data_IF_134813302460
#
_entry.id   IF_134813302460
#
_cell.length_a   1.000
_cell.length_b   1.000
_cell.length_c   1.000
_cell.angle_alpha   90.00
_cell.angle_beta   90.00
_cell.angle_gamma   90.00
#
_symmetry.space_group_name_H-M   'P 1'
#
loop_
_entity.id
_entity.type
_entity.pdbx_description
1 polymer ?
#
# COMPACT_ATOMS: atom_id res chain seq x y z
N UNK A 1 -18.57 -24.45 57.85
CA UNK A 1 -18.32 -25.59 57.88
C UNK A 1 -16.94 -25.90 57.67
N UNK A 2 -16.08 -25.67 58.90
CA UNK A 2 -14.75 -26.34 58.48
C UNK A 2 -13.95 -27.34 58.35
N UNK A 3 -13.04 -28.31 57.09
CA UNK A 3 -12.42 -29.52 57.61
C UNK A 3 -11.17 -29.26 56.87
N UNK A 4 -10.30 -29.05 58.15
CA UNK A 4 -8.61 -29.60 57.45
C UNK A 4 -8.72 -30.82 57.35
N UNK A 5 -7.55 -31.03 56.46
CA UNK A 5 -6.78 -32.08 56.59
C UNK A 5 -5.88 -32.23 56.36
N UNK A 6 -4.89 -33.18 57.13
CA UNK A 6 -3.26 -33.14 57.50
C UNK A 6 -2.61 -33.81 56.61
N UNK A 7 -1.41 -33.38 56.80
CA UNK A 7 0.26 -34.12 56.10
C UNK A 7 0.42 -35.14 56.89
N UNK A 8 1.40 -36.11 56.36
CA UNK A 8 2.35 -37.20 57.31
C UNK A 8 3.51 -37.08 56.67
N UNK A 9 4.42 -36.62 58.18
CA UNK A 9 5.58 -36.48 57.95
C UNK A 9 6.31 -37.80 58.15
N UNK A 10 7.26 -38.26 56.69
CA UNK A 10 8.05 -39.87 56.75
C UNK A 10 9.73 -39.39 57.18
N UNK A 11 10.11 -40.01 58.08
CA UNK A 11 11.36 -40.11 58.60
C UNK A 11 12.39 -40.14 57.69
N UNK A 12 13.58 -39.80 58.70
CA UNK A 12 15.05 -39.95 57.84
C UNK A 12 15.57 -41.32 58.88
N UNK A 13 16.34 -41.97 57.53
CA UNK A 13 17.30 -42.72 58.00
C UNK A 13 18.58 -42.62 57.38
N UNK A 14 19.81 -42.15 58.26
CA UNK A 14 21.13 -42.20 57.87
C UNK A 14 21.64 -43.42 57.98
N UNK A 15 22.03 -43.98 56.37
CA UNK A 15 23.57 -44.70 56.83
C UNK A 15 24.80 -44.02 56.20
N UNK A 16 25.68 -44.54 56.94
CA UNK A 16 26.94 -43.82 56.70
C UNK A 16 27.91 -44.72 55.98
N UNK A 17 28.36 -44.99 54.93
CA UNK A 17 29.52 -45.91 54.32
C UNK A 17 30.21 -44.78 53.63
N UNK A 18 31.58 -44.72 54.42
CA UNK A 18 32.83 -44.69 54.00
C UNK A 18 33.33 -45.30 52.77
N UNK A 19 33.90 -44.70 51.52
CA UNK A 19 34.66 -45.85 50.72
C UNK A 19 34.83 -44.84 49.51
N UNK A 20 35.93 -44.20 49.32
CA UNK A 20 36.62 -44.31 47.59
C UNK A 20 36.23 -43.16 46.72
N UNK A 21 37.19 -42.09 46.59
CA UNK A 21 36.62 -41.27 45.27
C UNK A 21 36.93 -41.52 44.11
N UNK A 22 35.77 -41.99 43.52
CA UNK A 22 36.37 -41.64 42.06
C UNK A 22 35.37 -40.31 41.59
N UNK A 23 36.20 -39.82 40.68
CA UNK A 23 36.19 -38.00 40.48
C UNK A 23 35.31 -38.32 39.04
N UNK A 24 33.70 -38.54 38.82
CA UNK A 24 33.04 -38.40 37.58
C UNK A 24 33.07 -37.28 36.89
N UNK A 25 33.44 -37.24 35.95
CA UNK A 25 33.70 -35.89 35.60
C UNK A 25 32.18 -35.85 34.47
N UNK A 26 31.28 -35.37 35.07
CA UNK A 26 30.35 -35.53 34.13
C UNK A 26 30.86 -34.53 32.66
N UNK A 27 30.26 -35.29 31.68
CA UNK A 27 30.85 -34.16 30.60
C UNK A 27 29.54 -34.18 30.06
N UNK A 28 29.48 -32.34 29.69
CA UNK A 28 28.15 -31.59 29.30
C UNK A 28 27.32 -32.65 28.42
N UNK A 29 25.89 -33.12 28.35
CA UNK A 29 25.17 -33.78 27.61
C UNK A 29 25.13 -32.93 26.19
N UNK A 30 25.96 -34.25 25.04
CA UNK A 30 25.46 -33.41 23.85
C UNK A 30 24.13 -33.31 23.89
N UNK A 31 23.26 -31.67 23.60
CA UNK A 31 22.19 -32.26 22.87
C UNK A 31 22.16 -32.86 21.36
N UNK A 32 20.97 -33.76 21.46
CA UNK A 32 21.03 -34.11 20.34
C UNK A 32 20.45 -33.24 19.09
N UNK A 33 21.55 -32.82 17.72
CA UNK A 33 21.34 -31.81 17.10
C UNK A 33 19.82 -32.14 16.36
N UNK A 34 19.00 -31.10 15.98
CA UNK A 34 18.15 -31.28 15.88
C UNK A 34 17.98 -31.36 14.07
N UNK A 35 17.34 -32.53 13.91
CA UNK A 35 17.33 -33.02 12.21
C UNK A 35 16.80 -31.68 10.94
N UNK A 36 17.28 -31.79 9.79
CA UNK A 36 17.01 -30.54 9.06
C UNK A 36 16.22 -30.57 8.37
N UNK A 37 15.16 -29.91 7.88
CA UNK A 37 14.27 -30.05 6.72
C UNK A 37 14.67 -29.91 5.55
N UNK A 38 13.70 -31.38 5.01
CA UNK A 38 13.84 -31.07 3.25
C UNK A 38 14.67 -29.25 2.95
N UNK A 39 15.70 -29.77 2.23
CA UNK A 39 16.63 -28.21 1.55
C UNK A 39 15.36 -27.49 0.49
N UNK A 40 15.49 -26.18 0.99
CA UNK A 40 14.80 -25.03 0.19
C UNK A 40 14.90 -25.36 -1.00
N UNK A 41 13.67 -24.76 -2.28
CA UNK A 41 14.26 -24.80 -3.67
C UNK A 41 13.48 -23.89 -3.78
N UNK A 42 14.00 -22.36 -5.14
CA UNK A 42 13.77 -21.29 -5.68
C UNK A 42 11.85 -21.88 -6.39
N UNK A 43 12.02 -22.82 -6.83
CA UNK A 43 10.53 -23.39 -7.56
C UNK A 43 9.62 -23.80 -6.87
N UNK A 44 9.96 -24.29 -5.63
CA UNK A 44 8.62 -25.11 -4.74
C UNK A 44 8.05 -23.80 -3.92
N UNK A 45 6.67 -24.14 -4.04
CA UNK A 45 5.78 -23.44 -2.75
C UNK A 45 5.59 -24.31 -1.82
N UNK A 46 6.01 -23.20 -0.52
CA UNK A 46 5.46 -23.21 0.60
C UNK A 46 4.51 -22.49 1.01
N UNK A 47 3.55 -23.03 2.08
CA UNK A 47 2.53 -22.67 2.47
C UNK A 47 2.48 -22.29 4.34
N UNK A 48 1.92 -21.82 4.70
CA UNK A 48 1.72 -21.86 6.11
C UNK A 48 1.99 -23.16 6.79
N UNK A 49 3.50 -23.08 8.01
CA UNK A 49 3.33 -24.85 8.49
C UNK A 49 4.37 -24.88 7.79
N UNK A 50 4.80 -24.98 6.80
CA UNK A 50 5.92 -25.99 5.60
C UNK A 50 7.04 -25.81 6.46
N UNK A 51 7.83 -26.60 6.28
CA UNK A 51 9.38 -26.71 6.86
C UNK A 51 10.29 -26.29 5.62
N UNK A 52 11.45 -26.07 5.71
CA UNK A 52 12.32 -25.85 4.91
C UNK A 52 13.72 -26.16 5.57
N UNK A 53 14.94 -26.12 4.87
CA UNK A 53 16.39 -26.28 5.36
C UNK A 53 16.86 -25.32 3.97
N UNK A 54 17.90 -24.09 5.05
CA UNK A 54 18.84 -23.87 4.24
C UNK A 54 19.90 -23.08 5.03
N UNK A 55 21.41 -22.99 4.64
CA UNK A 55 22.08 -22.89 5.17
C UNK A 55 22.28 -23.78 6.90
N UNK A 56 22.48 -24.84 6.88
CA UNK A 56 22.12 -25.39 7.78
C UNK A 56 20.74 -24.54 9.20
N UNK A 57 20.24 -24.25 8.98
CA UNK A 57 18.81 -23.53 9.63
C UNK A 57 17.80 -24.41 9.30
N UNK A 58 16.78 -24.59 10.44
CA UNK A 58 15.83 -24.97 9.64
C UNK A 58 15.03 -23.53 9.78
N UNK A 59 13.74 -23.76 8.86
CA UNK A 59 13.02 -22.22 8.52
C UNK A 59 11.14 -22.65 8.82
N UNK A 60 10.35 -22.35 8.84
CA UNK A 60 9.27 -22.69 8.98
C UNK A 60 8.42 -21.24 8.22
N UNK A 61 7.41 -21.33 6.79
CA UNK A 61 6.55 -20.80 6.37
C UNK A 61 5.14 -20.09 6.96
N UNK A 62 5.64 -18.79 7.90
CA UNK A 62 4.21 -18.13 8.04
C UNK A 62 3.02 -18.16 6.95
N UNK A 63 3.32 -18.29 6.16
CA UNK A 63 2.44 -17.96 5.05
C UNK A 63 2.80 -18.37 3.61
N UNK A 64 1.69 -18.43 2.64
CA UNK A 64 2.71 -19.19 1.21
C UNK A 64 3.47 -17.67 0.85
N UNK A 65 4.42 -18.83 0.06
CA UNK A 65 5.84 -18.26 -0.71
C UNK A 65 6.41 -19.31 -1.36
N UNK A 66 7.23 -18.40 -2.27
CA UNK A 66 8.33 -19.12 -3.73
C UNK A 66 8.66 -18.24 -3.86
N UNK A 67 10.13 -18.55 -4.09
CA UNK A 67 11.58 -18.11 -4.46
C UNK A 67 12.06 -16.89 -3.59
N UNK A 68 11.03 -17.01 -2.47
CA UNK A 68 11.65 -16.18 -1.30
C UNK A 68 13.04 -16.93 -0.19
N UNK A 69 13.96 -16.49 -0.31
CA UNK A 69 15.07 -17.39 0.20
C UNK A 69 14.87 -17.46 2.18
N UNK A 70 14.32 -18.48 2.74
CA UNK A 70 14.37 -18.45 4.18
C UNK A 70 15.79 -17.97 4.88
N UNK A 71 16.96 -18.12 4.12
CA UNK A 71 18.32 -17.37 4.96
C UNK A 71 18.04 -15.63 4.40
N UNK A 72 17.40 -15.22 4.72
CA UNK A 72 16.99 -13.84 3.67
C UNK A 72 16.04 -13.13 3.95
N UNK A 73 14.92 -14.08 4.19
CA UNK A 73 13.47 -13.68 4.16
C UNK A 73 13.03 -14.29 5.92
N UNK A 74 13.42 -14.33 6.83
CA UNK A 74 13.86 -14.50 8.07
C UNK A 74 13.39 -13.53 9.34
N UNK A 75 13.19 -12.28 8.88
CA UNK A 75 13.01 -11.20 9.85
C UNK A 75 11.47 -11.34 10.29
N UNK A 76 11.32 -10.32 11.30
CA UNK A 76 10.08 -10.36 12.12
C UNK A 76 8.81 -10.61 11.32
N UNK A 77 9.13 -9.58 9.97
CA UNK A 77 7.84 -9.60 9.29
C UNK A 77 8.07 -9.93 7.43
N UNK A 78 9.11 -11.04 7.66
CA UNK A 78 9.18 -12.14 6.64
C UNK A 78 8.91 -13.00 6.27
N UNK A 79 8.72 -13.72 4.89
CA UNK A 79 7.97 -14.69 5.25
C UNK A 79 8.27 -16.11 6.04
N UNK A 80 9.52 -16.30 6.36
CA UNK A 80 9.91 -17.29 7.57
C UNK A 80 10.18 -17.02 8.67
N UNK A 81 10.01 -18.33 9.57
CA UNK A 81 10.59 -18.11 11.25
C UNK A 81 11.82 -18.74 10.98
N UNK A 82 13.34 -18.31 11.51
CA UNK A 82 13.70 -18.61 11.49
C UNK A 82 14.05 -20.02 13.15
N UNK A 83 13.65 -21.39 12.67
CA UNK A 83 13.82 -21.98 14.16
C UNK A 83 15.35 -22.58 14.42
N UNK A 84 16.06 -22.28 13.86
CA UNK A 84 17.67 -22.35 14.53
C UNK A 84 18.02 -23.15 13.88
N UNK A 85 19.64 -23.75 14.18
CA UNK A 85 20.30 -24.26 13.46
C UNK A 85 19.81 -25.99 13.60
N UNK A 86 20.50 -27.06 12.40
CA UNK A 86 20.12 -28.04 12.25
C UNK A 86 20.97 -28.95 11.47
N UNK A 87 21.57 -30.23 11.96
CA UNK A 87 22.45 -30.89 11.45
C UNK A 87 24.22 -30.65 11.82
N UNK A 88 24.00 -31.00 12.95
CA UNK A 88 26.13 -30.18 13.53
C UNK A 88 27.03 -30.46 12.16
N UNK A 89 27.06 -29.59 11.41
CA UNK A 89 28.74 -28.97 10.43
C UNK A 89 28.36 -27.45 10.84
N UNK A 90 29.06 -26.75 11.38
CA UNK A 90 29.44 -25.46 11.66
C UNK A 90 29.74 -25.20 10.21
N UNK A 91 29.34 -23.79 9.40
CA UNK A 91 29.32 -23.50 8.25
C UNK A 91 30.97 -22.09 8.45
N UNK A 92 31.03 -22.12 7.97
CA UNK A 92 32.92 -20.94 7.91
C UNK A 92 32.11 -19.64 8.30
N UNK A 93 32.38 -18.77 9.37
CA UNK A 93 31.71 -17.93 9.59
C UNK A 93 32.29 -16.91 7.92
N UNK A 94 31.30 -16.52 7.23
CA UNK A 94 31.86 -14.96 6.35
C UNK A 94 30.60 -14.06 6.97
N UNK A 95 31.31 -13.09 7.03
CA UNK A 95 29.81 -11.70 7.58
C UNK A 95 29.44 -12.13 6.05
N UNK A 96 27.94 -11.55 6.50
CA UNK A 96 27.14 -10.81 5.25
C UNK A 96 27.88 -10.23 5.02
N UNK A 97 28.17 -9.80 3.39
CA UNK A 97 28.55 -9.38 2.60
C UNK A 97 27.14 -8.45 2.47
N UNK A 98 26.73 -7.54 3.48
CA UNK A 98 25.53 -6.44 2.94
C UNK A 98 26.04 -5.92 1.54
N UNK A 99 25.36 -6.97 0.45
CA UNK A 99 25.28 -6.03 -0.86
C UNK A 99 24.77 -4.92 -0.62
N UNK A 100 24.77 -4.13 -1.77
CA UNK A 100 24.50 -2.73 -1.81
C UNK A 100 22.86 -2.91 -1.98
N UNK A 101 22.27 -2.76 -0.82
CA UNK A 101 20.48 -2.33 -1.18
C UNK A 101 20.32 -1.08 -2.18
N UNK A 102 20.08 -1.31 -3.35
CA UNK A 102 20.02 -0.03 -4.04
C UNK A 102 18.18 0.42 -3.71
N UNK A 103 18.58 1.39 -3.44
CA UNK A 103 17.59 1.99 -2.72
C UNK A 103 16.42 1.88 -4.18
N UNK A 104 15.16 1.51 -3.61
CA UNK A 104 14.29 1.92 -5.29
C UNK A 104 14.60 3.31 -5.72
N UNK A 105 14.56 3.01 -7.35
CA UNK A 105 14.75 4.47 -8.08
C UNK A 105 14.04 5.45 -7.51
N UNK A 106 14.77 6.49 -7.12
CA UNK A 106 13.92 7.56 -5.79
C UNK A 106 12.79 7.64 -7.12
N UNK A 107 11.41 7.83 -6.53
CA UNK A 107 10.14 8.34 -7.19
C UNK A 107 9.97 9.25 -7.87
N UNK A 108 9.83 8.91 -9.21
CA UNK A 108 9.86 9.76 -10.44
C UNK A 108 9.22 11.05 -10.35
N UNK A 109 9.16 11.64 -9.72
CA UNK A 109 7.82 13.05 -9.87
C UNK A 109 7.09 12.42 -10.81
N UNK A 110 5.97 12.43 -10.79
CA UNK A 110 4.38 12.38 -11.78
C UNK A 110 4.05 13.77 -11.89
N UNK A 111 3.31 14.23 -13.28
CA UNK A 111 2.59 15.02 -13.75
C UNK A 111 1.58 14.99 -13.06
N UNK A 112 1.34 16.74 -12.09
CA UNK A 112 0.01 16.54 -11.92
C UNK A 112 -1.65 15.93 -12.49
N UNK A 113 -2.52 15.38 -11.67
CA UNK A 113 -3.32 14.20 -12.59
C UNK A 113 -4.61 14.35 -11.66
N UNK A 114 -5.20 15.48 -11.49
CA UNK A 114 -6.31 15.70 -10.73
C UNK A 114 -7.88 14.49 -11.63
N UNK A 115 -8.41 14.07 -10.46
CA UNK A 115 -9.63 13.33 -10.84
C UNK A 115 -10.48 13.82 -11.88
N UNK A 116 -10.80 13.03 -13.27
CA UNK A 116 -11.67 13.35 -14.26
C UNK A 116 -12.90 11.97 -14.01
N UNK A 117 -13.77 12.38 -13.64
CA UNK A 117 -15.16 10.94 -13.60
C UNK A 117 -16.05 11.30 -15.29
N UNK A 118 -15.72 10.56 -16.31
CA UNK A 118 -16.39 10.52 -17.51
C UNK A 118 -17.80 10.13 -17.44
N UNK A 119 -18.26 9.12 -16.24
CA UNK A 119 -19.23 8.81 -16.19
C UNK A 119 -20.56 9.34 -15.40
N UNK A 120 -20.32 10.37 -14.40
CA UNK A 120 -21.19 11.17 -13.69
C UNK A 120 -20.66 12.37 -13.47
N UNK A 121 -21.61 13.45 -12.83
CA UNK A 121 -21.10 14.84 -12.44
C UNK A 121 -21.00 15.85 -13.79
N UNK A 122 -21.83 15.52 -14.54
CA UNK A 122 -21.90 16.94 -16.00
C UNK A 122 -19.81 16.81 -16.29
N UNK A 123 -19.17 15.94 -16.52
CA UNK A 123 -17.91 15.94 -16.71
C UNK A 123 -17.61 17.07 -18.28
N UNK A 124 -16.40 17.77 -17.57
CA UNK A 124 -16.36 18.58 -18.96
C UNK A 124 -15.48 17.75 -20.16
N UNK A 125 -14.98 18.66 -21.07
CA UNK A 125 -14.46 17.70 -22.32
C UNK A 125 -12.96 18.25 -21.83
N UNK A 126 -12.07 17.12 -21.88
CA UNK A 126 -10.46 17.27 -21.46
C UNK A 126 -9.73 18.31 -22.43
N UNK A 127 -10.13 17.93 -23.52
CA UNK A 127 -9.61 19.20 -24.19
C UNK A 127 -9.77 20.31 -24.05
N UNK A 128 -10.82 21.15 -23.36
CA UNK A 128 -11.47 22.28 -22.86
C UNK A 128 -10.76 22.66 -22.00
N UNK A 129 -10.51 21.19 -20.83
CA UNK A 129 -9.78 21.91 -19.60
C UNK A 129 -8.49 21.81 -20.00
N UNK A 130 -7.83 21.59 -20.43
CA UNK A 130 -6.46 21.10 -20.87
C UNK A 130 -5.91 22.43 -21.35
N UNK A 131 -6.32 22.95 -22.31
CA UNK A 131 -6.48 24.39 -23.24
C UNK A 131 -6.11 25.35 -21.83
N UNK A 132 -7.24 25.47 -21.22
CA UNK A 132 -7.78 26.82 -19.83
C UNK A 132 -6.77 26.55 -19.07
N UNK A 133 -6.25 25.38 -18.65
CA UNK A 133 -5.62 25.40 -17.62
C UNK A 133 -4.19 25.12 -17.70
N UNK A 134 -3.93 24.47 -18.73
CA UNK A 134 -2.08 23.66 -18.83
C UNK A 134 -2.26 22.28 -17.97
N UNK A 135 -2.65 21.93 -17.94
CA UNK A 135 -3.09 19.82 -16.94
C UNK A 135 -2.81 19.72 -18.36
N UNK A 136 -1.56 18.65 -18.00
CA UNK A 136 -1.27 17.23 -19.21
C UNK A 136 -1.36 15.89 -18.37
N UNK A 137 -2.10 15.60 -17.46
CA UNK A 137 -2.52 14.50 -17.45
C UNK A 137 -3.76 14.43 -16.19
N UNK A 138 -4.98 13.23 -16.36
CA UNK A 138 -5.82 13.07 -15.64
C UNK A 138 -5.50 11.76 -14.99
N UNK A 139 -6.61 11.59 -13.87
CA UNK A 139 -6.60 10.85 -13.16
C UNK A 139 -8.32 9.99 -13.32
N UNK A 140 -8.03 9.01 -14.22
CA UNK A 140 -9.99 8.15 -14.80
C UNK A 140 -10.64 7.62 -13.30
N UNK A 141 -11.55 8.11 -12.64
CA UNK A 141 -12.86 7.57 -12.13
C UNK A 141 -13.53 6.55 -12.70
N UNK A 142 -13.72 5.63 -12.01
CA UNK A 142 -13.50 4.40 -11.85
C UNK A 142 -13.75 3.09 -12.28
N UNK A 143 -12.45 2.29 -12.06
CA UNK A 143 -12.75 0.74 -12.77
C UNK A 143 -12.88 0.26 -11.82
N UNK A 144 -14.04 -0.76 -11.97
CA UNK A 144 -14.65 -1.25 -11.15
C UNK A 144 -14.47 -2.92 -11.64
N UNK A 145 -15.96 -3.57 -10.66
CA UNK A 145 -15.75 -5.13 -11.51
C UNK A 145 -16.91 -5.46 -11.82
N UNK A 146 -16.76 -6.79 -12.47
CA UNK A 146 -18.25 -7.66 -12.90
C UNK A 146 -17.69 -8.74 -12.79
N UNK A 147 -17.59 -9.30 -11.39
CA UNK A 147 -16.95 -11.24 -11.01
C UNK A 147 -15.41 -9.65 -11.15
N UNK A 148 -14.94 -10.84 -11.31
CA UNK A 148 -12.84 -10.58 -11.69
C UNK A 148 -12.86 -10.28 -12.84
N UNK A 149 -14.09 -9.19 -13.49
CA UNK A 149 -12.90 -8.88 -14.74
C UNK A 149 -13.50 -7.05 -15.06
N UNK A 150 -12.29 -6.31 -15.35
CA UNK A 150 -12.47 -4.96 -15.29
C UNK A 150 -13.43 -4.56 -16.24
N UNK A 151 -14.08 -3.50 -15.56
CA UNK A 151 -15.28 -2.81 -16.62
C UNK A 151 -15.47 -1.35 -15.50
N UNK A 152 -15.41 -0.50 -16.43
CA UNK A 152 -16.09 0.76 -16.07
C UNK A 152 -17.33 1.12 -15.80
N UNK A 153 -17.12 1.60 -14.17
CA UNK A 153 -18.23 2.24 -13.60
C UNK A 153 -19.21 0.84 -12.96
N UNK A 154 -18.47 -0.24 -13.44
CA UNK A 154 -19.22 -1.41 -12.74
C UNK A 154 -20.25 -2.21 -13.89
N UNK A 155 -20.10 -1.71 -15.08
CA UNK A 155 -20.90 -1.93 -16.27
C UNK A 155 -20.24 -1.73 -17.39
N UNK A 156 -20.47 -2.13 -18.43
CA UNK A 156 -20.01 -2.41 -19.93
C UNK A 156 -18.58 -2.99 -19.57
N UNK A 157 -17.59 -2.85 -20.56
CA UNK A 157 -16.47 -2.98 -20.94
C UNK A 157 -15.19 -1.84 -20.56
N UNK A 158 -13.85 -2.26 -21.14
CA UNK A 158 -12.80 -1.00 -20.91
C UNK A 158 -13.16 -0.36 -22.28
N UNK A 159 -13.35 -0.84 -23.03
CA UNK A 159 -13.51 -0.22 -24.04
C UNK A 159 -14.58 0.04 -24.83
N UNK A 160 -15.00 0.76 -25.99
CA UNK A 160 -16.05 1.06 -26.70
C UNK A 160 -17.39 2.03 -25.87
N UNK A 161 -16.86 2.81 -24.65
CA UNK A 161 -17.75 3.60 -24.17
C UNK A 161 -17.00 5.00 -24.02
N UNK A 162 -17.87 5.88 -22.96
CA UNK A 162 -17.21 7.16 -22.87
C UNK A 162 -15.82 7.30 -21.86
N UNK A 163 -15.61 6.62 -21.38
CA UNK A 163 -14.34 6.25 -20.74
C UNK A 163 -13.06 6.17 -21.52
N UNK A 164 -13.06 5.34 -22.47
CA UNK A 164 -12.30 5.10 -23.94
C UNK A 164 -12.24 6.39 -24.63
N UNK A 165 -12.98 6.68 -25.01
CA UNK A 165 -13.52 8.44 -25.80
C UNK A 165 -12.83 9.03 -25.50
N UNK A 166 -13.15 9.39 -23.90
CA UNK A 166 -12.55 10.56 -22.63
C UNK A 166 -10.99 10.10 -22.88
N UNK A 167 -10.37 9.16 -22.95
CA UNK A 167 -9.15 8.53 -22.47
C UNK A 167 -8.41 8.83 -23.83
N UNK A 168 -8.85 8.57 -24.99
CA UNK A 168 -8.33 8.75 -26.68
C UNK A 168 -8.18 10.22 -26.80
N UNK A 169 -9.41 11.00 -26.19
CA UNK A 169 -9.25 12.16 -26.22
C UNK A 169 -8.09 13.26 -25.78
N UNK A 170 -8.03 12.54 -24.39
CA UNK A 170 -6.90 13.22 -23.28
C UNK A 170 -5.51 12.87 -24.51
N UNK A 171 -5.45 11.71 -25.20
CA UNK A 171 -4.26 11.32 -25.33
C UNK A 171 -3.86 11.76 -26.89
N UNK A 172 -4.85 12.13 -27.73
CA UNK A 172 -4.59 12.88 -28.83
C UNK A 172 -4.45 14.12 -28.56
N UNK A 173 -5.13 14.96 -27.38
CA UNK A 173 -4.77 16.30 -27.12
C UNK A 173 -2.81 16.15 -26.75
N UNK A 174 -2.28 15.07 -26.47
CA UNK A 174 -0.90 15.15 -25.88
C UNK A 174 -0.89 14.91 -24.65
N UNK A 175 -2.14 14.68 -24.10
CA UNK A 175 -1.76 13.88 -22.04
C UNK A 175 -2.01 12.71 -22.65
N UNK A 176 -1.80 12.26 -20.54
CA UNK A 176 -1.18 11.09 -20.40
C UNK A 176 -2.80 10.84 -19.16
N UNK A 177 -3.17 9.43 -19.21
CA UNK A 177 -3.69 9.37 -18.26
C UNK A 177 -3.37 7.95 -16.88
N UNK A 178 -4.03 7.78 -16.25
CA UNK A 178 -4.08 7.19 -14.69
C UNK A 178 -5.09 6.47 -14.77
N UNK A 179 -5.61 5.52 -15.02
CA UNK A 179 -6.67 4.54 -14.30
C UNK A 179 -7.10 4.53 -12.83
N UNK A 180 -8.07 5.15 -12.19
CA UNK A 180 -8.24 4.50 -11.07
C UNK A 180 -8.82 3.35 -10.93
N UNK A 181 -8.58 2.60 -9.78
CA UNK A 181 -9.43 1.36 -9.85
C UNK A 181 -10.19 1.01 -8.20
N UNK A 182 -10.96 1.15 -8.00
CA UNK A 182 -11.91 1.47 -6.57
C UNK A 182 -12.68 2.15 -6.16
N UNK A 183 -12.30 2.91 -5.41
CA UNK A 183 -12.89 4.05 -5.22
C UNK A 183 -14.23 4.06 -3.50
N UNK A 184 -15.13 5.04 -3.06
CA UNK A 184 -15.77 4.82 -2.40
C UNK A 184 -16.64 3.53 -2.74
N UNK A 185 -17.33 3.85 -3.47
CA UNK A 185 -18.98 2.69 -4.35
C UNK A 185 -18.14 1.62 -5.09
N UNK A 186 -19.67 0.95 -5.62
CA UNK A 186 -19.79 0.23 -6.13
C UNK A 186 -18.81 -1.62 -6.05
N UNK A 187 -19.31 -1.90 -7.16
CA UNK A 187 -18.37 -3.86 -6.76
C UNK A 187 -17.05 -3.57 -7.13
N UNK A 188 -16.32 -3.80 -6.19
CA UNK A 188 -14.59 -4.00 -6.43
C UNK A 188 -13.76 -4.78 -6.92
N UNK A 189 -12.95 -4.95 -7.56
CA UNK A 189 -11.89 -6.11 -8.33
C UNK A 189 -11.22 -6.55 -6.60
N UNK A 190 -10.90 -6.19 -5.81
CA UNK A 190 -10.24 -6.94 -4.95
C UNK A 190 -10.92 -7.79 -3.82
N UNK A 191 -12.29 -7.44 -3.45
CA UNK A 191 -13.14 -8.54 -3.15
C UNK A 191 -13.87 -9.84 -3.59
N UNK A 192 -13.97 -9.21 -5.37
CA UNK A 192 -14.48 -10.06 -6.41
C UNK A 192 -13.12 -11.06 -7.17
N UNK A 193 -12.44 -10.69 -6.90
CA UNK A 193 -10.78 -11.44 -7.70
C UNK A 193 -10.65 -12.88 -6.29
N UNK A 194 -10.52 -13.99 -6.76
CA UNK A 194 -10.28 -15.18 -5.57
C UNK A 194 -8.96 -15.17 -5.70
N UNK A 195 -7.89 -14.38 -5.38
CA UNK A 195 -6.35 -14.45 -5.76
C UNK A 195 -5.40 -13.31 -5.88
N UNK A 196 -4.37 -13.15 -5.68
CA UNK A 196 -3.48 -12.23 -6.05
C UNK A 196 -3.27 -12.06 -7.42
N UNK A 197 -3.37 -13.51 -8.15
CA UNK A 197 -3.20 -13.82 -9.20
C UNK A 197 -4.31 -13.22 -10.07
N UNK A 198 -5.40 -13.59 -9.89
CA UNK A 198 -6.43 -13.30 -10.58
C UNK A 198 -6.77 -12.06 -10.49
N UNK A 199 -6.24 -10.99 -9.88
CA UNK A 199 -6.52 -9.70 -9.44
C UNK A 199 -5.54 -8.77 -10.30
N UNK A 200 -4.07 -9.51 -9.91
CA UNK A 200 -2.97 -8.93 -11.17
C UNK A 200 -3.37 -9.32 -12.41
N UNK A 201 -3.78 -10.21 -12.67
CA UNK A 201 -4.33 -10.30 -14.68
C UNK A 201 -5.97 -9.27 -14.39
N UNK A 202 -6.73 -8.76 -13.78
CA UNK A 202 -7.53 -8.19 -14.35
C UNK A 202 -6.58 -6.55 -13.95
N UNK A 203 -5.86 -6.58 -13.54
CA UNK A 203 -4.98 -4.89 -13.95
C UNK A 203 -4.21 -4.72 -14.72
N UNK A 204 -3.99 -5.97 -15.27
CA UNK A 204 -3.05 -6.34 -16.78
C UNK A 204 -3.80 -6.22 -17.67
N UNK A 205 -5.32 -6.20 -17.49
CA UNK A 205 -6.02 -6.22 -18.73
C UNK A 205 -6.22 -4.75 -18.97
N UNK A 206 -6.55 -3.78 -17.63
CA UNK A 206 -6.71 -2.34 -17.79
C UNK A 206 -5.50 -1.92 -18.17
N UNK A 207 -4.28 -2.25 -17.86
CA UNK A 207 -2.68 -2.16 -18.17
C UNK A 207 -2.86 -1.69 -19.98
N UNK A 208 -3.26 -3.21 -20.15
CA UNK A 208 -2.45 -3.49 -21.97
C UNK A 208 -3.70 -2.40 -22.45
N UNK A 209 -5.18 -2.24 -22.32
CA UNK A 209 -6.53 -2.14 -22.88
C UNK A 209 -5.75 -0.69 -23.34
N UNK A 210 -4.91 0.46 -22.26
CA UNK A 210 -4.55 1.52 -22.69
C UNK A 210 -3.40 1.70 -22.62
N UNK A 211 -2.79 0.58 -22.71
CA UNK A 211 -1.31 1.28 -22.72
C UNK A 211 -0.34 1.95 -21.89
N UNK A 212 -0.75 1.95 -20.25
CA UNK A 212 -0.47 2.65 -19.29
C UNK A 212 0.91 2.53 -18.87
N UNK A 213 0.64 3.70 -18.27
CA UNK A 213 2.38 3.99 -17.58
C UNK A 213 2.46 4.13 -16.13
N UNK A 214 1.23 4.01 -15.55
CA UNK A 214 0.73 4.07 -14.19
C UNK A 214 -0.82 3.64 -14.15
N UNK A 215 -0.94 3.02 -12.57
CA UNK A 215 -2.21 2.78 -12.47
C UNK A 215 -2.33 3.07 -10.93
N UNK A 216 -3.50 3.72 -10.36
CA UNK A 216 -3.70 3.64 -9.13
C UNK A 216 -4.83 2.64 -8.49
N UNK A 217 -4.91 2.43 -7.20
CA UNK A 217 -5.61 1.54 -6.34
C UNK A 217 -6.14 2.60 -5.55
N UNK A 218 -7.47 3.07 -5.64
CA UNK A 218 -7.83 3.29 -4.92
C UNK A 218 -8.84 2.57 -3.75
N UNK A 219 -8.32 2.67 -2.45
CA UNK A 219 -8.73 1.87 -1.49
C UNK A 219 -9.35 2.13 -0.56
N UNK A 220 -10.51 2.14 -0.33
CA UNK A 220 -11.64 2.51 0.80
C UNK A 220 -12.63 1.88 1.43
N UNK A 221 -13.04 2.34 2.50
CA UNK A 221 -13.90 1.81 3.38
C UNK A 221 -13.77 0.25 3.29
N UNK A 222 -14.82 -0.64 4.04
CA UNK A 222 -14.64 -1.90 4.63
C UNK A 222 -14.52 -3.18 3.92
N UNK A 223 -14.85 -3.26 2.70
CA UNK A 223 -14.90 -4.24 1.69
C UNK A 223 -13.08 -4.45 1.54
N UNK A 224 -12.47 -2.98 1.42
CA UNK A 224 -11.07 -3.19 1.01
C UNK A 224 -10.30 -2.86 1.81
N UNK A 225 -10.47 -1.19 2.48
CA UNK A 225 -9.26 -0.93 3.34
C UNK A 225 -9.29 -1.75 4.63
N UNK A 226 -10.05 -1.85 5.38
CA UNK A 226 -10.51 -2.53 6.94
C UNK A 226 -10.64 -4.01 6.19
N UNK A 227 -10.55 -4.64 5.43
CA UNK A 227 -10.66 -6.33 4.97
C UNK A 227 -9.15 -6.82 4.80
N UNK A 228 -8.47 -7.11 5.56
CA UNK A 228 -7.02 -7.41 5.46
C UNK A 228 -6.47 -8.51 4.58
N UNK A 229 -7.56 -9.01 4.37
CA UNK A 229 -7.65 -10.66 3.15
C UNK A 229 -7.50 -9.84 1.93
N UNK A 230 -8.48 -8.89 2.03
CA UNK A 230 -8.98 -8.28 0.53
C UNK A 230 -7.19 -7.35 -0.05
N UNK A 231 -7.12 -6.37 1.49
CA UNK A 231 -5.89 -5.60 1.24
C UNK A 231 -4.59 -6.04 1.02
N UNK A 232 -4.43 -7.62 1.23
CA UNK A 232 -3.33 -8.37 0.88
C UNK A 232 -3.14 -8.90 -0.45
N UNK A 233 -4.33 -8.95 -0.50
CA UNK A 233 -4.68 -9.43 -1.62
C UNK A 233 -4.25 -8.58 -2.88
N UNK A 234 -4.67 -7.48 -2.79
CA UNK A 234 -4.36 -6.13 -3.73
C UNK A 234 -2.64 -6.48 -3.96
N UNK A 235 -2.23 -6.03 -2.60
CA UNK A 235 -0.62 -5.91 -2.35
C UNK A 235 0.42 -6.63 -3.02
N UNK A 236 -0.49 -8.02 -2.73
CA UNK A 236 -0.07 -9.47 -3.54
C UNK A 236 0.17 -9.40 -4.97
N UNK A 237 -1.59 -8.72 -5.22
CA UNK A 237 -1.44 -8.47 -6.77
C UNK A 237 -0.17 -7.25 -7.50
N UNK A 238 -0.15 -5.98 -6.56
CA UNK A 238 0.75 -5.35 -7.01
C UNK A 238 2.46 -5.56 -7.15
N UNK A 239 2.58 -6.53 -6.37
CA UNK A 239 3.98 -6.96 -6.26
C UNK A 239 4.15 -8.11 -8.02
N UNK A 240 2.56 -8.52 -8.62
CA UNK A 240 3.03 -9.69 -9.35
C UNK A 240 3.17 -8.25 -10.66
N UNK A 241 2.05 -7.02 -10.22
CA UNK A 241 1.81 -6.27 -12.07
C UNK A 241 3.55 -5.70 -11.41
N UNK A 242 4.23 -5.52 -10.63
CA UNK A 242 5.68 -4.53 -11.10
C UNK A 242 6.54 -5.60 -11.44
N UNK A 243 6.62 -6.91 -11.39
CA UNK A 243 7.32 -7.80 -11.49
C UNK A 243 7.34 -7.82 -13.46
N UNK A 244 6.09 -8.30 -13.45
CA UNK A 244 5.78 -8.01 -15.15
C UNK A 244 5.60 -6.95 -16.42
N UNK A 245 5.67 -5.67 -15.32
CA UNK A 245 5.31 -4.00 -15.75
C UNK A 245 6.80 -3.39 -14.89
N UNK A 246 7.93 -3.76 -14.79
CA UNK A 246 8.87 -2.31 -14.11
C UNK A 246 8.40 -0.82 -14.34
N UNK A 247 8.34 -1.01 -15.25
CA UNK A 247 8.30 0.31 -15.85
C UNK A 247 6.66 0.79 -15.60
N UNK A 248 5.79 0.52 -15.32
CA UNK A 248 4.58 0.72 -14.94
C UNK A 248 4.87 1.35 -13.34
N UNK A 249 4.33 2.69 -13.07
CA UNK A 249 4.14 3.18 -11.63
C UNK A 249 2.83 2.72 -11.20
N UNK A 250 2.91 2.13 -9.96
CA UNK A 250 1.90 1.43 -8.97
C UNK A 250 1.96 2.67 -7.78
N UNK A 251 0.57 2.59 -7.79
CA UNK A 251 -0.08 3.80 -6.75
C UNK A 251 -1.15 3.29 -5.60
N UNK A 252 -0.56 3.34 -4.50
CA UNK A 252 -2.00 3.20 -3.78
C UNK A 252 -2.56 4.53 -2.91
N UNK A 253 -3.85 4.42 -3.28
CA UNK A 253 -4.54 5.47 -2.34
C UNK A 253 -5.62 5.55 -1.56
N UNK A 254 -5.33 5.84 -0.41
CA UNK A 254 -6.60 5.68 0.92
C UNK A 254 -6.28 6.76 1.56
N UNK A 255 -7.56 6.46 2.97
CA UNK A 255 -8.16 7.69 3.53
C UNK A 255 -6.98 7.47 4.88
N UNK A 256 -6.85 8.86 5.35
CA UNK A 256 -5.68 9.43 6.38
C UNK A 256 -6.40 10.24 7.59
N UNK A 257 -6.04 10.25 8.83
CA UNK A 257 -6.47 11.11 9.70
C UNK A 257 -5.43 12.85 9.46
N UNK A 258 -6.02 14.08 10.39
CA UNK A 258 -5.32 14.94 10.52
C UNK A 258 -3.63 14.57 10.71
N UNK A 259 -3.22 13.51 11.59
CA UNK A 259 -2.36 13.50 12.00
C UNK A 259 -1.41 12.22 11.04
N UNK A 260 -1.95 11.67 10.24
CA UNK A 260 -1.02 10.73 9.57
C UNK A 260 -2.01 9.62 8.79
N UNK A 261 -1.16 8.72 8.20
CA UNK A 261 -2.14 6.83 8.31
C UNK A 261 -2.75 6.43 9.67
N UNK A 262 -4.06 6.04 9.56
CA UNK A 262 -4.76 5.51 10.53
C UNK A 262 -4.04 3.89 10.49
N UNK A 263 -4.59 3.25 11.59
CA UNK A 263 -3.99 2.10 11.55
C UNK A 263 -3.97 0.52 10.56
N UNK A 264 -5.07 1.23 9.66
CA UNK A 264 -5.06 -0.22 8.61
C UNK A 264 -4.24 0.31 7.13
N UNK A 265 -3.85 2.29 7.34
CA UNK A 265 -3.14 2.64 6.35
C UNK A 265 -1.68 2.54 6.83
N UNK A 266 -1.11 2.00 8.42
CA UNK A 266 -0.09 1.57 8.35
C UNK A 266 0.03 0.32 7.84
N UNK A 267 -0.83 -0.58 8.50
CA UNK A 267 -0.53 -1.93 8.46
C UNK A 267 -0.95 -2.16 6.94
N UNK A 268 -0.89 -1.56 6.03
CA UNK A 268 -0.91 -1.52 4.18
C UNK A 268 0.15 -1.00 4.30
N UNK A 269 0.60 0.01 4.59
CA UNK A 269 1.89 0.38 4.21
C UNK A 269 3.30 -1.01 4.54
N UNK A 270 2.64 -1.23 5.76
CA UNK A 270 3.76 -2.41 6.18
C UNK A 270 3.62 -3.69 5.50
N UNK A 271 2.77 -4.08 4.95
CA UNK A 271 1.90 -5.40 4.01
C UNK A 271 2.73 -5.18 2.98
N UNK A 272 3.01 -3.91 2.12
CA UNK A 272 3.98 -3.51 0.99
C UNK A 272 5.27 -3.85 0.65
N UNK A 273 6.09 -3.41 2.45
CA UNK A 273 7.38 -4.05 2.57
C UNK A 273 6.83 -5.62 2.64
N UNK A 274 6.32 -5.87 3.83
CA UNK A 274 6.58 -7.32 4.17
C UNK A 274 6.36 -7.99 2.73
N UNK A 275 5.66 -7.89 1.97
CA UNK A 275 5.41 -9.11 0.52
C UNK A 275 6.11 -8.35 -0.39
N UNK A 276 7.02 -7.08 -0.22
CA UNK A 276 7.93 -6.90 -1.32
C UNK A 276 7.52 -6.59 -2.58
N UNK A 277 6.18 -5.45 -2.62
CA UNK A 277 4.98 -5.29 -3.48
C UNK A 277 6.30 -4.05 -4.68
N UNK A 278 6.61 -3.38 -3.54
CA UNK A 278 7.66 -2.48 -4.66
C UNK A 278 6.95 -0.89 -4.93
N UNK A 279 5.74 -0.51 -4.35
CA UNK A 279 4.92 0.59 -4.38
C UNK A 279 5.36 1.67 -4.96
N UNK A 280 5.07 2.26 -5.96
CA UNK A 280 5.88 3.51 -6.22
C UNK A 280 5.41 4.86 -5.35
N UNK A 281 4.25 4.72 -5.07
CA UNK A 281 3.66 5.87 -4.84
C UNK A 281 2.78 5.44 -3.88
N UNK A 282 2.66 5.79 -2.45
CA UNK A 282 1.58 6.00 -1.51
C UNK A 282 0.76 7.51 -1.55
N UNK A 283 -0.47 7.67 -1.74
CA UNK A 283 -1.45 9.29 -2.09
C UNK A 283 -2.10 9.06 -1.09
N UNK A 284 -2.05 10.20 -0.07
CA UNK A 284 -3.36 10.25 1.20
C UNK A 284 -4.66 10.83 0.70
N UNK A 285 -5.34 10.92 1.56
CA UNK A 285 -6.78 11.23 0.89
C UNK A 285 -7.42 12.46 2.25
N UNK A 286 -6.56 13.87 2.37
CA UNK A 286 -6.77 14.36 3.44
C UNK A 286 -8.05 14.86 3.63
N UNK A 287 -8.99 14.75 3.64
CA UNK A 287 -10.46 15.33 3.69
C UNK A 287 -11.13 14.51 4.46
N UNK A 288 -12.65 14.73 4.58
CA UNK A 288 -13.78 13.85 5.33
C UNK A 288 -13.02 13.55 6.94
N UNK A 289 -12.62 14.86 7.66
CA UNK A 289 -12.34 14.95 9.31
C UNK A 289 -13.06 15.24 10.23
N UNK A 290 -14.80 15.40 9.58
CA UNK A 290 -15.55 15.76 10.65
C UNK A 290 -15.86 17.42 10.57
N UNK A 291 -15.42 18.22 9.55
CA UNK A 291 -15.89 19.41 9.82
C UNK A 291 -15.18 20.14 10.31
N UNK A 292 -14.69 21.64 9.91
CA UNK A 292 -13.97 22.76 10.72
C UNK A 292 -13.12 22.45 10.91
N UNK A 293 -12.04 21.87 9.96
CA UNK A 293 -10.75 21.52 10.21
C UNK A 293 -9.73 22.69 9.60
N UNK A 294 -8.87 23.26 10.10
CA UNK A 294 -7.89 23.74 9.29
C UNK A 294 -7.21 22.97 8.17
N UNK A 295 -7.71 23.27 6.96
CA UNK A 295 -7.58 22.23 5.75
C UNK A 295 -5.87 21.94 5.37
N UNK A 296 -5.58 23.12 5.63
CA UNK A 296 -3.74 23.25 5.21
C UNK A 296 -3.22 22.60 6.45
N UNK A 297 -3.85 23.12 7.50
CA UNK A 297 -2.73 22.07 8.64
C UNK A 297 -3.09 20.91 9.07
N UNK A 298 -4.44 20.61 8.63
CA UNK A 298 -4.42 18.80 8.77
C UNK A 298 -3.78 18.29 7.42
N UNK A 299 -3.81 18.60 6.14
CA UNK A 299 -3.03 18.11 4.76
C UNK A 299 -1.91 17.79 5.48
N UNK A 300 -0.97 19.09 6.10
CA UNK A 300 0.49 19.04 6.23
C UNK A 300 0.92 17.67 7.53
N UNK A 301 -0.04 17.92 8.92
CA UNK A 301 0.25 17.06 9.42
C UNK A 301 0.02 15.51 9.21
N UNK A 302 -1.19 15.58 8.43
CA UNK A 302 -1.65 13.88 7.43
C UNK A 302 -0.44 13.72 6.69
N UNK A 303 0.00 14.57 5.85
CA UNK A 303 1.88 14.17 4.98
C UNK A 303 2.90 14.02 5.87
N UNK A 304 2.98 14.66 6.83
CA UNK A 304 4.28 14.48 7.77
C UNK A 304 3.96 13.02 8.69
N UNK A 305 2.86 12.75 8.93
CA UNK A 305 2.59 11.51 9.81
C UNK A 305 2.90 10.28 8.56
N UNK A 306 2.44 10.53 7.18
CA UNK A 306 2.99 9.43 6.28
C UNK A 306 4.25 9.67 6.23
N UNK A 307 5.00 10.38 5.78
CA UNK A 307 6.42 10.75 5.85
C UNK A 307 7.25 9.86 6.99
N UNK A 308 6.77 10.02 7.61
CA UNK A 308 7.57 9.45 9.10
C UNK A 308 7.16 7.72 9.29
N UNK A 309 5.95 7.47 8.79
CA UNK A 309 5.59 5.63 8.61
C UNK A 309 6.45 5.19 7.82
N UNK A 310 6.71 6.01 6.46
CA UNK A 310 7.26 5.07 5.19
C UNK A 310 8.60 5.23 5.86
N UNK A 311 9.46 6.33 6.53
CA UNK A 311 10.46 6.46 7.23
C UNK A 311 10.90 5.09 7.92
N UNK A 312 9.95 5.20 8.95
CA UNK A 312 9.63 3.57 9.86
C UNK A 312 10.02 2.55 9.04
N UNK A 313 8.88 1.97 8.11
CA UNK A 313 8.70 0.93 7.77
C UNK A 313 10.09 0.84 7.09
N UNK A 314 10.42 1.76 5.63
CA UNK A 314 11.42 1.07 4.41
C UNK A 314 12.51 1.74 4.81
N UNK A 315 13.43 2.53 6.20
CA UNK A 315 14.28 3.41 6.52
C UNK A 315 14.51 4.18 5.60
N UNK A 316 13.61 4.94 4.80
CA UNK A 316 14.25 5.85 4.06
C UNK A 316 14.14 7.60 4.88
N UNK A 317 15.48 8.00 4.43
CA UNK A 317 15.62 9.66 4.24
C UNK A 317 14.09 10.55 4.36
N UNK A 318 14.16 11.65 4.64
CA UNK A 318 12.76 12.16 4.63
C UNK A 318 12.76 12.67 3.28
N UNK A 319 13.77 12.71 2.32
CA UNK A 319 13.55 13.23 0.56
C UNK A 319 13.35 11.99 -0.06
N UNK A 320 13.55 10.66 0.38
CA UNK A 320 13.02 9.37 -0.16
C UNK A 320 11.63 9.40 0.10
N UNK A 321 11.44 9.54 1.37
CA UNK A 321 10.02 9.12 1.90
C UNK A 321 8.74 10.50 0.87
N UNK A 322 9.08 11.49 1.24
CA UNK A 322 9.07 12.31 0.13
C UNK A 322 8.87 12.23 -1.43
N UNK A 323 9.46 11.60 -2.42
CA UNK A 323 9.56 11.02 -3.67
C UNK A 323 8.40 10.21 -3.76
N UNK A 324 8.34 9.63 -2.72
CA UNK A 324 7.12 8.11 -2.88
C UNK A 324 6.18 8.43 -2.07
N UNK A 325 5.60 9.77 -1.77
CA UNK A 325 4.12 10.35 -1.42
C UNK A 325 3.41 11.30 -2.46
N UNK A 326 2.29 10.69 -2.02
CA UNK A 326 1.07 11.68 -3.38
C UNK A 326 0.51 12.44 -2.00
N UNK A 327 -0.78 13.21 -2.50
CA UNK A 327 -1.44 14.21 -2.27
C UNK A 327 -2.72 14.03 -2.97
N UNK A 328 -3.87 13.53 -2.17
CA UNK A 328 -5.29 13.66 -3.30
C UNK A 328 -6.50 14.64 -2.38
N UNK A 329 -6.55 15.86 -2.79
CA UNK A 329 -7.32 16.69 -1.92
C UNK A 329 -8.70 16.49 -2.57
N UNK A 330 -9.79 17.28 -1.75
CA UNK A 330 -11.07 17.67 -2.39
C UNK A 330 -10.95 19.12 -2.29
N UNK A 331 -11.35 19.51 -3.78
CA UNK A 331 -11.81 21.13 -3.95
C UNK A 331 -13.19 21.43 -3.01
N UNK A 332 -13.00 22.91 -2.64
CA UNK A 332 -14.55 23.43 -2.41
C UNK A 332 -14.75 22.67 -1.13
N UNK A 333 -16.09 22.24 -0.71
CA UNK A 333 -16.54 21.86 0.24
C UNK A 333 -16.07 20.01 0.14
N UNK A 334 -15.52 19.31 1.30
CA UNK A 334 -15.76 18.01 1.41
C UNK A 334 -17.16 17.42 1.67
N UNK A 335 -17.04 15.75 1.60
CA UNK A 335 -18.28 15.19 1.87
C UNK A 335 -18.70 15.25 3.66
N UNK A 336 -17.65 15.82 4.83
CA UNK A 336 -18.17 16.43 5.57
C UNK A 336 -17.77 17.83 5.99
N UNK A 337 -18.05 18.48 5.07
CA UNK A 337 -18.43 19.80 4.76
C UNK A 337 -16.88 20.68 5.73
N UNK A 338 -16.08 20.50 5.84
CA UNK A 338 -14.44 20.88 5.65
C UNK A 338 -14.03 21.43 4.06
N UNK A 339 -13.68 22.84 4.48
CA UNK A 339 -13.63 24.29 3.27
C UNK A 339 -11.99 23.95 2.67
N UNK A 340 -11.84 23.26 1.66
CA UNK A 340 -10.48 23.74 0.65
C UNK A 340 -10.95 24.67 -0.14
N UNK A 341 -10.30 25.86 0.45
CA UNK A 341 -10.58 27.20 -0.57
C UNK A 341 -9.43 27.21 -2.10
N UNK A 342 -9.66 27.77 -2.81
CA UNK A 342 -8.34 28.05 -4.28
C UNK A 342 -6.84 28.36 -3.27
N UNK A 343 -6.90 29.73 -2.31
CA UNK A 343 -6.01 30.33 -1.30
C UNK A 343 -5.55 28.59 -0.85
N UNK A 344 -6.11 27.91 0.04
CA UNK A 344 -6.17 27.06 1.02
C UNK A 344 -5.29 25.81 -0.18
N UNK A 345 -5.67 25.31 -1.49
CA UNK A 345 -5.09 24.86 -2.05
C UNK A 345 -3.87 24.54 -2.83
N UNK A 346 -3.42 26.16 -2.86
CA UNK A 346 -2.15 26.78 -3.75
C UNK A 346 -1.33 26.34 -2.58
N UNK A 347 -1.58 27.09 -1.33
CA UNK A 347 -0.68 26.50 0.02
C UNK A 347 -0.44 24.97 -0.03
N UNK A 348 -1.07 24.25 -0.08
CA UNK A 348 -1.49 22.86 -0.18
C UNK A 348 -0.32 22.45 -1.62
N UNK A 349 -0.06 23.16 -2.78
CA UNK A 349 0.37 22.47 -3.98
C UNK A 349 1.89 22.77 -3.45
N UNK A 350 2.20 24.19 -2.74
CA UNK A 350 3.18 24.81 -2.67
C UNK A 350 4.24 23.93 -1.66
N UNK A 351 3.74 23.31 -0.57
CA UNK A 351 3.93 22.30 0.37
C UNK A 351 4.31 21.25 -0.12
N UNK A 352 3.92 20.65 -1.17
CA UNK A 352 3.77 19.18 -2.17
C UNK A 352 5.37 19.64 -2.93
N UNK A 353 5.36 20.71 -3.72
CA UNK A 353 6.05 20.93 -4.30
C UNK A 353 7.65 21.40 -4.00
N UNK A 354 7.81 22.00 -2.46
CA UNK A 354 8.55 22.08 -2.31
C UNK A 354 9.30 21.24 -1.27
N UNK A 355 8.63 20.14 -1.08
CA UNK A 355 9.04 18.86 -0.11
C UNK A 355 9.52 17.96 -1.74
N UNK A 356 9.18 18.25 -2.88
CA UNK A 356 9.43 16.88 -3.98
C UNK A 356 8.08 16.02 -3.93
N UNK A 357 7.28 16.10 -3.71
CA UNK A 357 6.25 14.98 -3.42
C UNK A 357 6.35 14.28 -4.90
N UNK A 358 5.69 12.95 -5.27
CA UNK A 358 5.65 12.34 -6.18
C UNK A 358 4.54 12.23 -6.98
N UNK A 359 3.39 12.91 -6.56
CA UNK A 359 2.19 12.87 -7.09
C UNK A 359 1.36 14.12 -6.38
N UNK A 360 0.49 14.73 -7.01
CA UNK A 360 -0.55 16.03 -6.67
C UNK A 360 -1.70 15.82 -7.42
N UNK A 361 -2.72 15.64 -6.48
CA UNK A 361 -4.05 15.80 -7.33
C UNK A 361 -5.73 16.05 -6.56
N UNK A 362 -6.65 15.74 -7.21
CA UNK A 362 -7.59 16.33 -6.09
C UNK A 362 -9.17 15.59 -6.96
N UNK A 363 -10.00 15.22 -6.27
CA UNK A 363 -11.14 15.10 -6.17
C UNK A 363 -12.55 16.09 -6.46
N UNK A 364 -13.00 16.79 -7.55
CA UNK A 364 -12.55 16.36 -8.48
C UNK A 364 -12.68 17.37 -10.13
N UNK A 365 -11.88 17.37 -10.65
CA UNK A 365 -12.76 18.38 -12.15
C UNK A 365 -13.94 18.55 -12.60
N UNK A 366 -14.16 17.33 -12.00
CA UNK A 366 -16.00 17.36 -12.28
C UNK A 366 -17.08 18.43 -11.43
N UNK A 367 -15.82 18.79 -10.33
CA UNK A 367 -17.02 19.61 -9.17
C UNK A 367 -15.69 21.17 -9.21
N UNK A 368 -15.29 21.47 -10.19
CA UNK A 368 -14.40 22.57 -9.96
C UNK A 368 -14.74 23.38 -11.12
N UNK A 369 -15.90 24.07 -10.48
CA UNK A 369 -16.12 25.03 -10.88
C UNK A 369 -17.53 25.59 -9.69
N UNK A 370 -18.01 27.03 -9.62
CA UNK A 370 -18.60 27.64 -8.72
C UNK A 370 -20.17 26.95 -8.49
N UNK A 371 -20.11 26.98 -7.37
CA UNK A 371 -21.89 26.52 -7.32
C UNK A 371 -22.75 27.40 -5.93
N UNK A 372 -23.23 28.74 -6.57
CA UNK A 372 -23.17 29.65 -5.46
C UNK A 372 -24.67 29.24 -4.61
N UNK A 373 -25.51 28.04 -4.24
CA UNK A 373 -26.34 27.34 -3.69
C UNK A 373 -25.67 26.91 -2.58
N UNK A 374 -24.26 26.85 -2.24
CA UNK A 374 -23.64 25.42 -1.62
C UNK A 374 -24.33 24.34 -1.59
N UNK A 375 -23.41 23.23 -0.90
CA UNK A 375 -23.79 22.02 -0.21
C UNK A 375 -22.47 21.00 -1.37
N UNK A 376 -22.66 19.89 -1.10
CA UNK A 376 -21.92 18.84 -1.30
C UNK A 376 -22.62 18.33 -2.29
N UNK A 377 -22.18 18.22 -3.94
CA UNK A 377 -23.01 17.85 -5.24
C UNK A 377 -21.33 17.34 -5.77
N UNK A 378 -22.07 16.49 -6.76
CA UNK A 378 -20.91 16.05 -8.11
C UNK A 378 -20.07 16.75 -8.62
N UNK A 379 -21.17 17.73 -9.31
CA UNK A 379 -20.66 18.54 -10.40
C UNK A 379 -20.19 20.43 -10.14
N UNK A 380 -19.93 20.84 -8.69
CA UNK A 380 -19.63 21.73 -8.34
C UNK A 380 -19.00 21.71 -6.90
N UNK A 381 -18.32 22.85 -6.71
CA UNK A 381 -17.20 23.00 -5.36
C UNK A 381 -17.90 23.27 -3.98
N UNK A 382 -18.81 23.66 -4.30
CA UNK A 382 -20.24 24.20 -3.18
C UNK A 382 -19.66 25.57 -2.49
N UNK A 383 -18.75 25.93 -3.48
CA UNK A 383 -18.48 26.99 -3.63
C UNK A 383 -17.92 28.29 -4.21
N UNK A 384 -17.82 29.41 -4.30
CA UNK A 384 -17.86 30.49 -5.11
C UNK A 384 -16.55 30.32 -5.92
N UNK A 385 -15.83 30.62 -6.98
CA UNK A 385 -15.12 30.24 -7.77
C UNK A 385 -14.88 30.38 -9.43
N UNK A 386 -13.93 30.54 -9.97
CA UNK A 386 -14.16 30.21 -11.38
C UNK A 386 -13.58 29.08 -11.57
N UNK A 387 -14.38 28.84 -13.03
CA UNK A 387 -14.04 27.35 -13.37
C UNK A 387 -12.39 27.37 -13.56
N UNK A 388 -12.67 25.74 -13.65
CA UNK A 388 -11.04 25.34 -13.48
C UNK A 388 -9.99 25.86 -12.46
N UNK A 389 -10.25 26.32 -11.46
CA UNK A 389 -9.47 27.16 -10.82
C UNK A 389 -8.46 26.48 -9.68
N UNK A 390 -8.77 25.38 -9.10
CA UNK A 390 -8.19 23.90 -8.33
C UNK A 390 -7.54 23.68 -9.30
N UNK A 391 -7.82 22.96 -10.96
CA UNK A 391 -6.89 22.34 -11.92
C UNK A 391 -6.17 23.45 -12.17
N UNK A 392 -5.91 24.71 -12.58
CA UNK A 392 -4.58 25.31 -12.82
C UNK A 392 -4.34 25.61 -11.56
N UNK A 393 -4.56 25.67 -10.63
CA UNK A 393 -3.45 25.39 -9.17
C UNK A 393 -2.73 24.44 -9.20
N UNK A 394 -3.23 23.13 -9.88
CA UNK A 394 -3.21 22.00 -9.61
C UNK A 394 -1.92 21.65 -10.82
N UNK A 395 -1.91 22.04 -11.76
CA UNK A 395 -1.39 22.36 -13.30
C UNK A 395 0.04 22.52 -12.98
N UNK A 396 -0.03 23.24 -11.70
CA UNK A 396 1.46 24.59 -10.97
C UNK A 396 2.48 23.33 -10.54
N UNK A 397 2.49 22.42 -9.95
CA UNK A 397 2.52 21.10 -9.27
C UNK A 397 4.00 20.69 -10.05
#
# INVERSE_FOLDING_TARGET
>A
MRLKKAYPAALAIALAFAGVGATVVLAPGASAAVACAPAWTSSAVYVKDNQASQSGHNYTAKWWTQNESPATHSGQWDVWIDNGTCGGTTPPTTPPTTGPTTPPPGGTKMVAAPYLYPGWGNPPAPSTVMNATGVKAFTIAFVLANGCNPVWDGEGGLTGGSHESTINAIKAAGGSVVPSIGGWQGNKLGPNCSSPEALAGAYQKVINAFGLKAIDIDIENYDEFENYTVADRIVGALKIIKQNNPSVKTILTFGTTTSGPNANGVRLINQTKALGANVDVFTIMPFDFGGGADMYASTVGASEGLKNQLKSTFGWSDAQAYSHMGISGMNGLSDQQELTTPATWTRIRDYAKNNNLARFTFWAINRDRGCPGGGVVSDCSGIAQSDWEFTRITAGF
#
